data_IF_070446730762
#
_entry.id   IF_070446730762
#
_cell.length_a   1.000
_cell.length_b   1.000
_cell.length_c   1.000
_cell.angle_alpha   90.00
_cell.angle_beta   90.00
_cell.angle_gamma   90.00
#
_symmetry.space_group_name_H-M   'P 1'
#
loop_
_entity.id
_entity.type
_entity.pdbx_description
1 polymer ?
#
# COMPACT_ATOMS: atom_id res chain seq x y z
N UNK A 1 4.56 13.67 -12.97
CA UNK A 1 3.51 13.01 -12.86
C UNK A 1 3.11 12.05 -11.82
N UNK A 2 2.07 12.45 -11.21
CA UNK A 2 1.30 11.46 -10.12
C UNK A 2 1.16 10.07 -10.67
N UNK A 3 1.41 9.22 -9.90
CA UNK A 3 1.45 7.70 -10.94
C UNK A 3 0.05 7.00 -9.47
N UNK A 4 -0.68 6.83 -9.59
CA UNK A 4 -2.14 5.98 -8.85
C UNK A 4 -1.82 5.07 -9.33
N UNK A 5 -0.79 4.17 -9.02
CA UNK A 5 -0.38 2.94 -8.68
C UNK A 5 -0.15 1.97 -7.77
N UNK A 6 -1.20 0.97 -7.46
CA UNK A 6 -0.86 0.33 -5.84
C UNK A 6 0.41 -0.11 -5.95
N UNK A 7 1.09 -0.29 -5.07
CA UNK A 7 2.53 -0.93 -4.74
C UNK A 7 2.53 -1.56 -3.64
N UNK A 8 2.31 -3.09 -3.14
CA UNK A 8 2.71 -3.97 -2.48
C UNK A 8 3.60 -3.43 -1.63
N UNK A 9 3.87 -3.01 -0.33
CA UNK A 9 5.17 -3.13 0.36
C UNK A 9 5.44 -4.52 0.68
N UNK A 10 4.61 -5.76 0.73
CA UNK A 10 5.50 -6.76 1.34
C UNK A 10 6.25 -7.50 0.26
N UNK A 11 5.69 -6.82 -1.17
CA UNK A 11 6.77 -7.16 -2.11
C UNK A 11 8.32 -7.27 -2.55
N UNK A 12 8.76 -6.24 -1.27
CA UNK A 12 10.22 -5.32 -1.07
C UNK A 12 10.66 -6.07 0.31
N UNK A 13 9.59 -6.78 0.50
CA UNK A 13 10.06 -7.18 2.24
C UNK A 13 11.28 -8.50 2.17
N UNK A 14 12.42 -8.16 2.61
CA UNK A 14 13.71 -9.08 3.13
C UNK A 14 13.28 -10.54 3.93
N UNK A 15 13.38 -11.55 3.26
CA UNK A 15 13.20 -12.86 4.33
C UNK A 15 13.51 -12.67 5.22
N UNK A 16 14.39 -12.13 6.13
CA UNK A 16 15.36 -12.02 7.20
C UNK A 16 14.13 -11.60 8.29
N UNK A 17 13.89 -11.71 9.19
CA UNK A 17 12.73 -11.19 10.20
C UNK A 17 13.23 -9.54 10.57
N UNK A 18 14.41 -9.61 11.26
CA UNK A 18 14.85 -8.69 11.92
C UNK A 18 15.23 -7.32 10.53
N UNK A 19 15.30 -7.76 9.04
CA UNK A 19 15.71 -6.96 8.20
C UNK A 19 14.35 -6.05 8.17
N UNK A 20 12.84 -7.10 8.04
CA UNK A 20 12.19 -6.85 7.65
C UNK A 20 11.46 -5.59 8.67
N UNK A 21 11.62 -5.78 9.71
CA UNK A 21 11.13 -4.76 10.99
C UNK A 21 12.12 -3.92 10.64
N UNK A 22 13.06 -3.76 10.57
CA UNK A 22 13.82 -2.00 10.25
C UNK A 22 13.38 -2.00 8.81
N UNK A 23 13.07 -2.54 7.70
CA UNK A 23 12.87 -1.88 6.32
C UNK A 23 11.35 -1.27 6.43
N UNK A 24 10.50 -1.85 7.26
CA UNK A 24 9.24 -1.13 7.28
C UNK A 24 9.41 0.44 8.20
N UNK A 25 10.40 0.14 9.20
CA UNK A 25 10.55 1.18 10.20
C UNK A 25 11.35 2.42 9.85
N UNK A 26 11.90 2.03 8.92
CA UNK A 26 13.18 2.87 8.18
C UNK A 26 12.62 3.70 6.88
N UNK A 27 11.40 3.46 6.52
CA UNK A 27 11.18 3.14 5.35
C UNK A 27 10.73 4.67 4.94
N UNK A 28 11.91 5.26 4.42
CA UNK A 28 11.82 6.89 3.91
C UNK A 28 11.29 7.02 3.03
N UNK A 29 10.62 7.97 2.63
CA UNK A 29 9.47 8.22 1.24
C UNK A 29 9.89 9.84 0.85
N UNK A 30 10.62 10.27 -0.38
CA UNK A 30 10.95 11.53 -0.75
C UNK A 30 9.78 12.35 -1.31
N UNK A 31 8.66 11.36 -1.44
CA UNK A 31 7.49 12.34 -1.71
C UNK A 31 5.87 11.44 -1.22
N UNK A 32 4.41 12.72 -1.55
CA UNK A 32 3.85 12.02 -0.96
C UNK A 32 2.96 10.57 -1.17
N UNK A 33 2.72 9.98 -0.64
CA UNK A 33 2.18 8.52 -0.94
C UNK A 33 0.34 8.20 -0.11
N UNK A 34 -0.30 7.84 -0.56
CA UNK A 34 -1.48 7.06 0.22
C UNK A 34 -1.04 6.23 0.60
N UNK A 35 -1.00 5.89 1.96
CA UNK A 35 -0.88 4.42 2.76
C UNK A 35 -2.22 3.82 3.09
N UNK A 36 -2.59 2.35 2.93
CA UNK A 36 -3.64 1.99 3.27
C UNK A 36 -2.90 -0.04 3.66
N UNK A 37 -3.67 0.12 4.65
CA UNK A 37 -3.79 -0.96 5.40
C UNK A 37 -4.60 -1.66 5.14
N UNK A 38 -4.52 -3.16 4.60
CA UNK A 38 -5.57 -4.02 4.80
C UNK A 38 -5.46 -4.92 6.29
N UNK A 39 -6.78 -4.98 6.82
CA UNK A 39 -5.72 -5.86 7.86
C UNK A 39 -7.31 -7.18 7.87
N UNK A 40 -6.49 -8.19 7.86
CA UNK A 40 -7.20 -9.65 7.73
C UNK A 40 -7.30 -10.15 8.94
N UNK A 41 -8.28 -10.44 9.27
CA UNK A 41 -8.68 -10.92 10.91
C UNK A 41 -7.63 -12.22 11.33
N UNK A 42 -7.49 -12.83 10.68
CA UNK A 42 -6.39 -13.99 10.69
C UNK A 42 -5.26 -13.73 10.70
N UNK A 43 -3.97 -14.99 10.78
CA UNK A 43 -2.57 -15.38 10.72
C UNK A 43 -1.76 -14.75 9.27
N UNK A 44 -2.40 -13.97 8.37
CA UNK A 44 -2.06 -13.66 7.15
C UNK A 44 -1.22 -12.25 7.42
N UNK A 45 -1.61 -11.85 8.19
CA UNK A 45 -1.45 -10.10 9.36
C UNK A 45 -1.72 -9.12 8.17
N UNK A 46 -1.05 -8.05 8.26
CA UNK A 46 -1.39 -6.70 7.79
C UNK A 46 -0.17 -6.96 6.25
N UNK A 47 -1.56 -6.62 5.51
CA UNK A 47 -1.15 -6.44 3.76
C UNK A 47 -0.79 -5.00 3.66
N UNK A 48 -0.08 -4.14 3.75
CA UNK A 48 0.06 -2.79 3.22
C UNK A 48 0.47 -2.41 1.91
N UNK A 49 -0.37 -1.37 1.34
CA UNK A 49 -0.07 -0.61 0.43
C UNK A 49 -0.05 0.87 -0.37
N UNK A 50 1.01 1.08 -1.20
CA UNK A 50 1.29 2.36 -0.99
C UNK A 50 0.65 3.00 -2.33
N UNK A 51 0.49 4.24 -3.20
CA UNK A 51 1.18 5.09 -4.15
C UNK A 51 1.15 6.28 -4.28
N UNK A 52 1.33 6.73 -5.37
CA UNK A 52 2.10 8.14 -5.22
C UNK A 52 1.19 8.87 -5.60
N UNK A 53 0.82 10.06 -4.96
CA UNK A 53 -0.21 11.20 -4.91
C UNK A 53 0.98 12.47 -5.70
N UNK A 54 0.04 13.58 -5.94
CA UNK A 54 -0.12 14.91 -6.39
C UNK A 54 0.78 15.65 -4.71
N UNK A 55 2.03 15.98 -4.82
CA UNK A 55 2.26 17.10 -3.64
C UNK A 55 1.05 17.99 -3.50
N UNK A 56 0.35 18.93 -4.62
CA UNK A 56 -0.64 19.78 -4.58
C UNK A 56 -1.90 19.12 -3.79
N UNK A 57 -2.36 18.93 -2.41
CA UNK A 57 -3.90 18.02 -2.05
C UNK A 57 -4.51 18.55 -3.10
N UNK A 58 -5.00 19.80 -3.89
CA UNK A 58 -6.33 19.86 -5.22
C UNK A 58 -6.40 19.09 -6.18
N UNK A 59 -4.85 19.19 -6.47
CA UNK A 59 -4.53 18.15 -7.72
C UNK A 59 -4.98 16.20 -7.41
N UNK A 60 -5.69 16.32 -6.36
CA UNK A 60 -5.69 15.01 -5.97
C UNK A 60 -7.36 14.16 -6.00
N UNK A 61 -6.90 13.30 -6.98
CA UNK A 61 -8.34 12.77 -7.42
C UNK A 61 -8.62 11.71 -6.62
N UNK A 62 -10.32 11.91 -6.38
CA UNK A 62 -10.68 10.96 -5.11
C UNK A 62 -11.13 10.05 -5.68
N UNK A 63 -11.92 10.15 -7.35
CA UNK A 63 -11.79 8.99 -8.54
C UNK A 63 -10.74 7.91 -8.45
N UNK A 64 -9.51 8.77 -8.84
CA UNK A 64 -8.34 8.26 -8.99
C UNK A 64 -8.04 7.22 -8.13
N UNK A 65 -7.74 7.65 -6.62
CA UNK A 65 -7.74 7.16 -5.27
C UNK A 65 -9.04 5.36 -5.21
N UNK A 66 -10.06 5.85 -5.47
CA UNK A 66 -11.30 4.91 -5.26
C UNK A 66 -10.91 3.71 -6.82
N UNK A 67 -10.34 4.26 -8.05
CA UNK A 67 -10.01 3.44 -8.57
C UNK A 67 -8.61 2.39 -8.19
N UNK A 68 -7.53 2.54 -7.54
CA UNK A 68 -6.71 1.93 -6.72
C UNK A 68 -7.05 1.16 -5.51
N UNK A 69 -8.28 1.39 -4.72
CA UNK A 69 -8.37 0.31 -4.14
C UNK A 69 -9.44 -0.65 -4.40
N UNK A 70 -10.24 -0.23 -5.44
CA UNK A 70 -10.65 -1.03 -6.23
C UNK A 70 -9.79 -2.06 -6.75
N UNK A 71 -8.76 -1.66 -7.46
CA UNK A 71 -7.92 -2.74 -8.14
C UNK A 71 -7.50 -3.24 -7.17
N UNK A 72 -6.93 -2.97 -5.69
CA UNK A 72 -6.09 -3.88 -4.59
C UNK A 72 -7.58 -4.73 -4.08
N UNK A 73 -8.64 -4.67 -4.06
CA UNK A 73 -9.68 -5.07 -3.33
C UNK A 73 -9.58 -6.94 -4.27
N UNK A 74 -10.16 -6.50 -6.00
CA UNK A 74 -9.57 -7.19 -6.73
C UNK A 74 -8.22 -8.34 -6.64
N UNK A 75 -6.84 -8.15 -5.79
CA UNK A 75 -6.08 -8.77 -6.32
C UNK A 75 -6.05 -9.49 -4.69
N UNK A 76 -6.97 -8.79 -3.86
CA UNK A 76 -7.00 -9.73 -2.32
C UNK A 76 -7.80 -10.53 -2.41
N UNK A 77 -7.54 -11.93 -1.93
CA UNK A 77 -7.86 -13.19 -1.89
C UNK A 77 -9.27 -12.99 -1.02
N UNK A 78 -10.23 -13.39 -2.64
CA UNK A 78 -11.87 -13.58 -1.71
C UNK A 78 -11.43 -15.29 -1.10
N UNK A 79 -10.97 -14.92 0.49
CA UNK A 79 -11.48 -16.12 1.45
C UNK A 79 -13.12 -15.91 1.71
N UNK A 80 -13.67 -17.24 1.13
CA UNK A 80 -15.30 -17.51 1.79
C UNK A 80 -15.24 -18.16 3.32
N UNK A 81 -15.31 -17.16 4.07
CA UNK A 81 -15.63 -17.31 5.58
C UNK A 81 -16.74 -18.55 5.42
#
# INVERSE_FOLDING_TARGET
MANYTEINLDSFLPEDAMQRYCYIKDLQIQFPVTLYRYYHGNYLGTLNYIWKVPINPEKRSETAQARVLATIQEKLPQYFT
#
